data_IF_757100293387
#
_entry.id   IF_757100293387
#
_cell.length_a   1.000
_cell.length_b   1.000
_cell.length_c   1.000
_cell.angle_alpha   90.00
_cell.angle_beta   90.00
_cell.angle_gamma   90.00
#
_symmetry.space_group_name_H-M   'P 1'
#
loop_
_entity.id
_entity.type
_entity.pdbx_description
1 polymer ?
#
# COMPACT_ATOMS: atom_id res chain seq x y z
N UNK A 1 -8.30 -5.36 8.18
CA UNK A 1 -7.30 -5.32 9.03
C UNK A 1 -7.44 -4.57 10.25
N UNK A 2 -8.01 -3.24 9.82
CA UNK A 2 -8.82 -2.08 10.76
C UNK A 2 -7.38 -1.47 11.55
N UNK A 3 -7.52 -0.79 12.46
CA UNK A 3 -6.02 -0.11 12.75
C UNK A 3 -5.23 -0.39 13.28
N UNK A 4 -4.35 -0.12 12.65
CA UNK A 4 -2.82 -0.99 14.18
C UNK A 4 -3.09 -0.33 15.46
N UNK A 5 -2.49 -1.16 16.45
CA UNK A 5 -2.41 -0.86 17.58
C UNK A 5 -1.32 -0.12 18.01
N UNK A 6 0.34 -0.90 17.57
CA UNK A 6 1.70 0.34 17.66
C UNK A 6 2.02 0.27 16.29
N UNK A 7 3.17 1.03 15.92
CA UNK A 7 3.88 1.37 14.74
C UNK A 7 5.41 1.51 15.44
N UNK A 8 6.14 0.71 14.52
CA UNK A 8 7.67 0.99 14.47
C UNK A 8 8.06 1.61 13.08
N UNK A 9 8.66 3.19 13.21
CA UNK A 9 8.78 3.26 12.08
C UNK A 9 10.03 4.09 11.76
N UNK A 10 10.88 4.10 11.05
CA UNK A 10 12.11 5.17 10.36
C UNK A 10 11.83 5.64 8.95
N UNK A 11 11.72 6.95 9.11
CA UNK A 11 11.17 7.71 7.82
C UNK A 11 12.98 8.82 7.62
N UNK A 12 13.10 8.97 6.26
CA UNK A 12 14.46 9.77 6.07
C UNK A 12 14.46 10.47 5.27
N UNK A 13 14.72 11.47 4.82
CA UNK A 13 15.15 12.45 4.02
C UNK A 13 16.22 11.51 2.67
N UNK A 14 16.18 11.66 1.75
CA UNK A 14 17.07 11.69 0.32
C UNK A 14 17.90 12.74 0.26
N UNK A 15 19.31 12.50 1.06
CA UNK A 15 20.07 13.73 0.76
C UNK A 15 20.14 14.88 -0.47
N UNK A 16 20.01 14.15 -1.59
CA UNK A 16 20.19 15.17 -2.41
C UNK A 16 18.70 15.59 -2.73
N UNK A 17 17.45 15.66 -2.37
CA UNK A 17 16.30 16.02 -2.32
C UNK A 17 16.14 17.42 -1.70
N UNK A 18 15.92 18.20 -2.45
CA UNK A 18 15.19 19.12 -2.02
C UNK A 18 13.95 20.02 -2.12
N UNK A 19 13.02 19.13 -2.45
CA UNK A 19 11.78 19.25 -2.69
C UNK A 19 10.66 18.37 -1.84
N UNK A 20 11.48 17.45 -1.72
CA UNK A 20 10.46 16.18 -0.82
C UNK A 20 11.38 16.29 1.14
N UNK A 21 10.82 16.00 2.03
CA UNK A 21 10.98 16.15 3.28
C UNK A 21 11.85 14.73 3.64
N UNK A 22 10.44 13.46 3.46
CA UNK A 22 10.86 12.41 3.51
C UNK A 22 10.37 11.14 2.11
N UNK A 23 11.23 10.78 2.01
CA UNK A 23 11.39 9.81 0.74
C UNK A 23 11.32 8.13 1.03
N UNK A 24 12.00 8.03 2.11
CA UNK A 24 12.13 6.39 2.48
C UNK A 24 11.75 6.21 3.88
N UNK A 25 11.04 5.35 3.86
CA UNK A 25 10.00 4.39 5.18
C UNK A 25 10.32 3.47 5.18
N UNK A 26 10.86 2.95 6.20
CA UNK A 26 10.55 1.56 6.33
C UNK A 26 9.85 1.59 7.97
N UNK A 27 8.83 0.72 7.96
CA UNK A 27 7.86 0.67 8.96
C UNK A 27 7.18 -0.50 9.31
N UNK A 28 6.87 -1.41 10.38
CA UNK A 28 6.32 -2.22 11.01
C UNK A 28 5.03 -2.12 11.77
N UNK A 29 4.13 -2.71 11.37
CA UNK A 29 2.64 -2.49 11.91
C UNK A 29 2.05 -3.32 12.59
N UNK A 30 1.67 -2.97 14.14
CA UNK A 30 1.16 -4.37 14.69
C UNK A 30 -0.23 -4.08 15.01
N UNK A 31 -0.54 -5.16 14.94
CA UNK A 31 -2.57 -5.05 14.70
C UNK A 31 -3.07 -6.20 15.90
N UNK A 32 -1.80 -6.88 16.52
CA UNK A 32 -2.27 -7.50 17.60
C UNK A 32 -0.86 -8.80 17.51
N UNK A 33 -1.59 -10.12 18.47
CA UNK A 33 -0.71 -10.77 18.56
C UNK A 33 -0.35 -12.03 16.98
N UNK A 34 -1.24 -11.86 16.53
CA UNK A 34 -1.24 -12.95 15.19
C UNK A 34 -1.21 -11.85 14.01
N UNK A 35 -1.27 -10.73 13.68
CA UNK A 35 -1.02 -9.76 12.36
C UNK A 35 -0.28 -8.62 12.44
N UNK A 36 0.65 -8.71 11.71
CA UNK A 36 2.21 -7.97 11.23
C UNK A 36 2.06 -7.60 10.14
N UNK A 37 2.41 -6.10 9.49
CA UNK A 37 2.67 -5.69 8.19
C UNK A 37 4.01 -4.94 8.05
N UNK A 38 4.91 -4.96 7.50
CA UNK A 38 6.30 -4.77 7.11
C UNK A 38 6.15 -3.91 5.69
N UNK A 39 6.12 -2.70 5.56
CA UNK A 39 6.35 -1.64 4.83
C UNK A 39 7.60 -1.59 4.54
N UNK A 40 8.59 -1.34 2.86
CA UNK A 40 9.41 -0.41 2.96
C UNK A 40 9.21 0.12 1.49
N UNK A 41 9.36 1.51 1.49
CA UNK A 41 9.17 2.33 0.40
C UNK A 41 10.31 3.16 0.17
N UNK A 42 10.54 3.86 -1.12
CA UNK A 42 11.86 4.44 -1.92
C UNK A 42 10.64 5.28 -2.32
N UNK A 43 11.07 6.42 -2.51
CA UNK A 43 10.12 7.04 -3.75
C UNK A 43 11.51 7.82 -4.66
N UNK A 44 12.34 7.79 -4.15
CA UNK A 44 14.03 8.28 -4.75
C UNK A 44 14.64 6.97 -5.40
N UNK A 45 14.02 6.45 -6.35
CA UNK A 45 14.91 5.69 -6.53
C UNK A 45 15.47 5.74 -7.99
N UNK A 46 16.33 6.24 -8.52
CA UNK A 46 17.09 6.87 -9.59
C UNK A 46 18.21 6.31 -10.24
N UNK A 47 17.82 4.87 -10.17
CA UNK A 47 18.91 4.30 -11.09
C UNK A 47 18.28 3.52 -12.15
N UNK A 48 17.26 4.06 -12.80
CA UNK A 48 16.33 3.74 -13.87
C UNK A 48 15.71 2.83 -13.62
N UNK A 49 14.72 2.04 -14.48
CA UNK A 49 13.69 1.60 -14.00
C UNK A 49 13.73 0.67 -14.04
N UNK A 50 14.89 -0.70 -14.01
CA UNK A 50 15.39 -1.86 -13.87
C UNK A 50 15.15 -2.03 -12.05
N UNK A 51 14.53 -2.87 -11.61
CA UNK A 51 14.67 -3.52 -10.15
C UNK A 51 13.63 -2.45 -9.28
N UNK A 52 12.93 -1.75 -10.06
CA UNK A 52 11.65 -1.14 -9.75
C UNK A 52 10.14 -2.39 -9.17
N UNK A 53 9.39 -1.91 -8.22
CA UNK A 53 8.54 -2.44 -8.24
C UNK A 53 7.83 -2.15 -7.16
N UNK A 54 7.02 -1.99 -7.26
CA UNK A 54 5.28 -1.58 -6.55
C UNK A 54 4.65 -3.31 -6.13
N UNK A 55 4.72 -4.10 -4.68
CA UNK A 55 4.49 -5.42 -4.67
C UNK A 55 3.90 -5.17 -3.00
N UNK A 56 2.81 -5.97 -3.36
CA UNK A 56 2.16 -6.32 -1.76
C UNK A 56 1.98 -8.19 -1.52
N UNK A 57 2.09 -8.25 -0.64
CA UNK A 57 2.05 -9.68 -0.43
C UNK A 57 1.55 -10.37 1.65
N UNK A 58 0.32 -11.12 0.99
CA UNK A 58 -0.30 -10.96 2.50
C UNK A 58 0.06 -13.19 2.62
N UNK A 59 0.29 -13.24 3.59
CA UNK A 59 0.49 -14.71 3.92
C UNK A 59 -0.39 -14.83 5.08
N UNK A 60 -1.24 -15.66 5.18
CA UNK A 60 -2.22 -16.28 5.56
C UNK A 60 -2.54 -17.45 6.01
N UNK A 61 -3.13 -17.56 7.18
CA UNK A 61 -2.98 -19.26 7.95
C UNK A 61 -3.89 -20.01 7.15
N UNK A 62 -4.66 -19.68 5.93
CA UNK A 62 -5.39 -20.39 5.05
C UNK A 62 -4.69 -20.42 3.33
N UNK A 63 -3.76 -19.17 3.01
CA UNK A 63 -3.50 -19.14 1.92
C UNK A 63 -2.83 -18.06 1.73
N UNK A 64 -1.93 -17.58 0.52
CA UNK A 64 -1.50 -16.11 0.35
C UNK A 64 -1.83 -15.93 -1.11
N UNK A 65 -1.67 -14.22 -0.49
CA UNK A 65 -1.82 -13.61 -1.90
C UNK A 65 -0.15 -12.76 -2.40
N UNK A 66 -0.54 -12.79 -3.64
CA UNK A 66 1.08 -11.61 -4.21
C UNK A 66 0.09 -10.98 -5.49
N UNK A 67 0.63 -9.42 -4.98
CA UNK A 67 -0.25 -8.63 -5.67
C UNK A 67 0.99 -7.99 -6.48
N UNK A 68 1.56 -7.32 -7.66
CA UNK A 68 2.11 -6.76 -8.42
C UNK A 68 1.26 -5.37 -8.98
N UNK A 69 2.12 -3.99 -8.45
CA UNK A 69 1.40 -3.06 -9.35
C UNK A 69 2.17 -2.79 -10.45
N UNK A 70 1.76 -2.63 -11.61
CA UNK A 70 2.28 -2.20 -12.79
C UNK A 70 2.94 -0.97 -12.76
N UNK A 71 4.04 -0.87 -13.12
CA UNK A 71 4.91 0.30 -13.15
C UNK A 71 4.36 1.18 -14.23
N UNK A 72 4.37 2.45 -14.31
CA UNK A 72 3.56 3.57 -15.11
C UNK A 72 4.47 4.47 -15.70
N UNK A 73 6.08 3.31 -15.92
CA UNK A 73 6.60 3.82 -16.74
C UNK A 73 6.43 3.84 -17.90
N UNK A 74 6.82 5.06 -18.60
CA UNK A 74 6.17 5.23 -20.60
C UNK A 74 4.36 5.01 -20.35
N UNK A 75 4.15 5.74 -19.44
CA UNK A 75 2.55 5.89 -19.29
C UNK A 75 2.13 6.74 -20.93
N UNK A 76 1.18 6.08 -21.58
CA UNK A 76 0.13 5.05 -21.14
C UNK A 76 0.24 3.58 -21.09
N UNK A 77 1.14 3.27 -21.32
CA UNK A 77 1.82 1.99 -21.97
C UNK A 77 1.88 0.81 -20.52
N UNK A 78 2.24 1.62 -19.88
CA UNK A 78 3.13 0.87 -18.49
C UNK A 78 3.35 -0.65 -18.35
N UNK A 79 3.61 -0.83 -17.25
CA UNK A 79 3.22 -2.61 -17.45
C UNK A 79 1.82 -2.62 -16.46
N UNK A 80 1.54 -4.16 -16.82
CA UNK A 80 0.43 -5.17 -16.42
C UNK A 80 0.58 -5.27 -14.87
N UNK A 81 -0.76 -4.91 -14.13
CA UNK A 81 -0.69 -5.83 -13.03
C UNK A 81 -0.59 -7.18 -12.87
N UNK A 82 -0.34 -7.61 -11.80
CA UNK A 82 -0.12 -8.95 -11.69
C UNK A 82 -0.74 -9.43 -10.37
N UNK A 83 -1.61 -10.34 -10.18
CA UNK A 83 -2.38 -10.76 -8.85
C UNK A 83 -2.28 -12.18 -8.72
N UNK A 84 -1.65 -12.61 -7.87
CA UNK A 84 -1.64 -14.22 -7.63
C UNK A 84 -1.81 -14.86 -6.32
N UNK A 85 -2.73 -15.82 -6.90
CA UNK A 85 -3.30 -16.79 -5.01
C UNK A 85 -2.81 -17.77 -5.21
N UNK A 86 -2.60 -18.26 -3.63
CA UNK A 86 -2.02 -19.32 -3.50
C UNK A 86 -3.39 -20.09 -2.32
N UNK A 87 -4.55 -20.71 -2.74
CA UNK A 87 -5.57 -20.31 -2.28
C UNK A 87 -5.95 -21.32 -0.83
N UNK A 88 -5.00 -22.66 -0.47
CA UNK A 88 -4.94 -23.68 0.05
C UNK A 88 -3.79 -24.28 0.17
N UNK A 89 -3.23 -24.65 1.32
CA UNK A 89 -2.00 -25.96 1.48
C UNK A 89 -2.30 -26.58 0.72
N UNK A 90 -1.38 -26.63 -0.05
CA UNK A 90 -1.04 -28.37 -0.96
C UNK A 90 -1.27 -27.73 -2.65
N UNK A 91 -2.07 -26.53 -2.66
CA UNK A 91 -2.47 -26.17 -4.17
C UNK A 91 -1.23 -25.21 -4.60
N UNK A 92 -0.99 -25.08 -5.64
CA UNK A 92 0.11 -23.98 -6.70
C UNK A 92 -0.85 -22.66 -6.59
N UNK A 93 0.44 -21.64 -6.81
CA UNK A 93 -0.08 -20.30 -7.24
C UNK A 93 -1.12 -20.28 -8.62
N UNK A 94 -1.83 -19.42 -8.29
CA UNK A 94 -3.02 -18.91 -9.48
C UNK A 94 -3.42 -17.80 -9.68
N UNK A 95 -2.85 -17.48 -11.25
CA UNK A 95 -3.14 -16.17 -11.63
C UNK A 95 -4.14 -15.48 -11.49
N UNK A 96 -4.83 -14.40 -11.20
CA UNK A 96 -5.80 -13.85 -11.20
C UNK A 96 -6.11 -13.31 -12.73
N UNK A 97 -7.13 -13.70 -13.12
CA UNK A 97 -7.56 -12.82 -14.62
C UNK A 97 -8.48 -11.57 -13.94
N UNK A 98 -8.33 -10.05 -14.47
CA UNK A 98 -9.35 -9.44 -14.50
C UNK A 98 -9.23 -8.49 -15.58
N UNK A 99 -9.75 -7.41 -15.48
CA UNK A 99 -9.91 -6.44 -16.73
C UNK A 99 -9.09 -5.16 -15.98
N UNK A 100 -8.60 -4.40 -16.80
CA UNK A 100 -8.31 -2.66 -16.17
C UNK A 100 -6.86 -2.98 -15.88
N UNK A 101 -6.36 -2.31 -15.09
CA UNK A 101 -5.36 -1.89 -13.73
C UNK A 101 -5.76 -0.88 -12.98
N UNK A 102 -4.35 -1.28 -11.88
CA UNK A 102 -4.88 0.05 -10.61
C UNK A 102 -4.84 1.44 -11.44
N UNK A 103 -3.81 2.04 -12.48
CA UNK A 103 -4.53 2.96 -12.88
C UNK A 103 -4.68 3.26 -14.20
N UNK A 104 -5.27 3.97 -14.67
CA UNK A 104 -6.45 4.73 -13.89
C UNK A 104 -7.39 4.01 -13.60
N UNK A 105 -7.87 3.08 -14.17
CA UNK A 105 -8.96 2.12 -14.09
C UNK A 105 -9.93 1.81 -12.48
N UNK A 106 -8.90 1.83 -11.63
CA UNK A 106 -9.16 1.76 -10.12
C UNK A 106 -9.91 2.89 -9.59
N UNK A 107 -9.58 4.40 -10.45
CA UNK A 107 -10.39 5.36 -9.97
C UNK A 107 -12.02 5.11 -10.27
N UNK A 108 -12.47 4.29 -11.09
CA UNK A 108 -13.98 4.27 -11.68
C UNK A 108 -14.67 3.76 -10.69
N UNK A 109 -14.20 2.46 -9.55
CA UNK A 109 -15.01 1.89 -8.64
C UNK A 109 -15.36 3.35 -7.48
N UNK A 110 -14.41 3.96 -7.14
CA UNK A 110 -14.54 5.30 -6.11
C UNK A 110 -15.32 6.12 -6.88
N UNK A 111 -15.08 6.41 -7.68
CA UNK A 111 -15.51 7.59 -8.23
C UNK A 111 -17.13 7.59 -8.69
N UNK A 112 -17.62 6.41 -9.60
CA UNK A 112 -19.06 5.65 -9.36
C UNK A 112 -19.85 5.69 -7.83
N UNK A 113 -18.88 5.32 -6.87
CA UNK A 113 -19.63 4.75 -5.52
C UNK A 113 -19.76 6.43 -4.93
N UNK A 114 -18.88 7.39 -5.57
CA UNK A 114 -19.01 8.87 -4.85
C UNK A 114 -20.50 9.29 -5.61
N UNK A 115 -20.56 8.85 -6.89
CA UNK A 115 -21.62 9.48 -7.36
C UNK A 115 -22.75 8.92 -7.05
N UNK A 116 -23.01 7.70 -6.78
CA UNK A 116 -24.58 6.77 -6.30
C UNK A 116 -24.30 6.99 -5.02
N UNK A 117 -23.58 7.24 -4.21
CA UNK A 117 -24.12 8.01 -2.85
C UNK A 117 -24.81 8.93 -2.99
N UNK A 118 -23.91 9.84 -3.20
CA UNK A 118 -24.49 11.38 -3.78
C UNK A 118 -26.44 11.48 -4.75
N UNK A 119 -26.90 10.47 -4.73
CA UNK A 119 -27.96 10.26 -5.24
C UNK A 119 -28.55 9.51 -3.99
N UNK A 120 -28.43 8.75 -2.99
CA UNK A 120 -28.49 7.99 -2.38
C UNK A 120 -28.68 6.29 -3.05
N UNK A 121 -28.21 6.12 -3.94
CA UNK A 121 -28.30 4.84 -4.65
C UNK A 121 -27.07 3.61 -3.40
N UNK A 122 -26.08 4.35 -3.03
CA UNK A 122 -25.17 3.66 -2.05
C UNK A 122 -25.40 4.00 -0.50
N UNK A 123 -25.26 3.51 0.11
CA UNK A 123 -25.41 3.38 1.88
C UNK A 123 -23.98 4.00 2.67
N UNK A 124 -23.42 3.86 1.72
CA UNK A 124 -21.79 4.18 2.19
C UNK A 124 -20.83 4.14 1.40
N UNK A 125 -19.42 5.60 1.53
CA UNK A 125 -18.50 5.71 1.01
C UNK A 125 -17.25 4.82 0.94
N UNK A 126 -16.66 4.43 -0.27
CA UNK A 126 -15.80 3.44 -0.03
C UNK A 126 -14.30 4.13 0.60
N UNK A 127 -13.85 5.67 0.03
CA UNK A 127 -13.31 6.38 0.80
C UNK A 127 -13.71 7.42 1.37
N UNK A 128 -13.98 7.39 2.33
CA UNK A 128 -14.63 8.88 3.07
C UNK A 128 -13.85 9.63 4.15
N UNK A 129 -13.90 10.56 4.47
CA UNK A 129 -13.36 11.66 5.32
C UNK A 129 -12.90 11.25 6.53
N UNK A 130 -13.82 10.06 7.10
CA UNK A 130 -13.40 9.54 8.10
C UNK A 130 -12.20 7.99 8.34
N UNK A 131 -11.94 7.51 6.97
CA UNK A 131 -11.34 6.45 6.27
C UNK A 131 -9.72 7.07 5.92
N UNK A 132 -9.91 8.05 5.50
CA UNK A 132 -8.88 9.26 5.32
C UNK A 132 -7.76 10.08 6.39
N UNK A 133 -8.86 9.93 7.35
CA UNK A 133 -8.36 10.75 8.94
C UNK A 133 -7.57 9.61 9.53
N UNK A 134 -8.01 8.14 9.58
CA UNK A 134 -7.31 7.13 9.87
C UNK A 134 -6.01 6.85 9.60
N UNK A 135 -6.27 7.17 8.27
CA UNK A 135 -4.95 6.75 7.28
C UNK A 135 -3.99 7.85 7.63
N UNK A 136 -4.40 9.35 7.80
CA UNK A 136 -3.52 10.34 8.49
C UNK A 136 -3.00 10.35 9.52
N UNK A 137 -3.82 9.74 10.72
CA UNK A 137 -3.08 8.97 11.92
C UNK A 137 -2.25 8.40 11.61
N UNK A 138 -2.07 7.08 10.93
CA UNK A 138 -1.19 6.25 10.95
C UNK A 138 -0.23 6.90 10.24
N UNK A 139 0.02 8.11 9.77
CA UNK A 139 1.25 8.47 8.65
C UNK A 139 2.01 9.55 10.02
N UNK A 140 1.44 10.03 10.97
CA UNK A 140 1.26 11.06 12.09
C UNK A 140 2.30 10.14 12.83
N UNK A 141 1.97 8.95 13.01
CA UNK A 141 2.27 8.28 14.04
C UNK A 141 3.85 7.26 13.25
N UNK A 142 4.14 7.33 11.87
CA UNK A 142 4.99 6.59 11.59
C UNK A 142 6.37 7.90 11.83
N UNK A 143 5.47 9.32 11.85
CA UNK A 143 6.76 10.65 12.10
C UNK A 143 6.97 10.55 13.29
N UNK A 144 6.12 10.27 14.37
CA UNK A 144 6.37 10.46 15.80
C UNK A 144 7.30 9.09 16.31
N UNK A 145 7.17 7.97 15.57
CA UNK A 145 8.25 6.78 15.92
C UNK A 145 9.83 6.80 15.31
N UNK A 146 9.41 7.77 13.91
CA UNK A 146 10.98 8.19 13.43
C UNK A 146 11.57 8.97 14.51
N UNK A 147 11.05 9.69 14.59
CA UNK A 147 11.59 11.20 16.13
C UNK A 147 12.04 10.46 16.96
N UNK A 148 11.07 9.71 17.76
CA UNK A 148 11.48 9.08 18.99
C UNK A 148 12.48 7.92 19.17
N UNK A 149 13.15 7.49 17.96
CA UNK A 149 14.06 6.38 17.30
C UNK A 149 13.96 5.15 17.61
N UNK A 150 15.07 4.33 18.03
CA UNK A 150 14.89 3.10 18.06
C UNK A 150 16.07 2.67 19.64
N UNK A 151 15.54 1.56 20.02
CA UNK A 151 16.97 1.16 21.31
C UNK A 151 17.97 1.37 20.60
N UNK A 152 19.02 1.94 21.12
CA UNK A 152 20.70 2.29 21.73
C UNK A 152 21.13 0.57 21.31
N UNK A 153 22.24 0.12 20.80
CA UNK A 153 22.55 -0.63 21.31
C UNK A 153 24.03 -0.60 21.59
#
# INVERSE_FOLDING_TARGET
>A
LGTPKAVWAQTLAYPASTEFAQTRTTAILNYGPSVRCALSINHNYSKGPRHQAAEIRFDCEKGAAWVKLGLLLDYPKGEADEVWIYPKAGSDWEKAEFAGGWFPEAFIGTMSNLQRFSKGEDDSLLTSVEDAFQTMKLVEACYRSSEEGGTLL
#
